data_IF_889269572978
#
_entry.id   IF_889269572978
#
_cell.length_a   1.000
_cell.length_b   1.000
_cell.length_c   1.000
_cell.angle_alpha   90.00
_cell.angle_beta   90.00
_cell.angle_gamma   90.00
#
_symmetry.space_group_name_H-M   'P 1'
#
loop_
_entity.id
_entity.type
_entity.pdbx_description
1 polymer ?
#
# COMPACT_ATOMS: atom_id res chain seq x y z
N UNK A 1 -7.03 -12.23 4.65
CA UNK A 1 -7.60 -11.38 4.84
C UNK A 1 -7.56 -10.36 3.50
N UNK A 2 -6.38 -9.97 3.17
CA UNK A 2 -6.34 -9.58 1.89
C UNK A 2 -6.26 -9.76 0.79
N UNK A 3 -6.12 -11.29 0.29
CA UNK A 3 -6.66 -11.71 -0.57
C UNK A 3 -8.48 -12.01 -1.17
N UNK A 4 -8.78 -12.32 0.04
CA UNK A 4 -10.43 -12.22 0.31
C UNK A 4 -10.88 -10.71 -0.16
N UNK A 5 -10.16 -9.39 0.43
CA UNK A 5 -11.18 -8.54 -0.01
C UNK A 5 -10.72 -8.14 -1.64
N UNK A 6 -9.57 -8.05 -2.22
CA UNK A 6 -9.03 -8.54 -3.28
C UNK A 6 -10.01 -9.27 -4.43
N UNK A 7 -10.81 -10.11 -3.73
CA UNK A 7 -12.00 -10.70 -4.63
C UNK A 7 -13.37 -10.24 -4.70
N UNK A 8 -13.65 -9.79 -3.42
CA UNK A 8 -14.49 -8.67 -3.13
C UNK A 8 -14.83 -7.29 -3.96
N UNK A 9 -13.50 -6.77 -4.30
CA UNK A 9 -13.14 -5.92 -4.73
C UNK A 9 -13.42 -5.97 -6.73
N UNK A 10 -12.69 -7.71 -7.11
CA UNK A 10 -13.32 -7.59 -7.82
C UNK A 10 -14.93 -8.44 -8.59
N UNK A 11 -15.80 -9.01 -7.34
CA UNK A 11 -16.97 -8.97 -7.04
C UNK A 11 -17.95 -7.99 -7.91
N UNK A 12 -17.35 -6.70 -7.11
CA UNK A 12 -17.83 -5.52 -7.19
C UNK A 12 -18.29 -5.24 -8.73
N UNK A 13 -16.74 -5.00 -9.65
CA UNK A 13 -16.69 -5.04 -10.50
C UNK A 13 -17.58 -5.46 -11.77
N UNK A 14 -17.95 -6.74 -10.99
CA UNK A 14 -18.68 -7.56 -12.07
C UNK A 14 -20.22 -7.27 -12.10
N UNK A 15 -20.78 -7.09 -11.24
CA UNK A 15 -21.70 -6.40 -10.08
C UNK A 15 -22.29 -5.29 -10.25
N UNK A 16 -21.33 -4.15 -11.22
CA UNK A 16 -21.58 -2.75 -11.24
C UNK A 16 -22.52 -2.57 -12.06
N UNK A 17 -22.91 -3.29 -13.27
CA UNK A 17 -23.95 -3.18 -14.47
C UNK A 17 -25.15 -3.84 -14.30
N UNK A 18 -24.66 -4.47 -13.09
CA UNK A 18 -26.42 -5.44 -12.80
C UNK A 18 -26.76 -5.43 -11.62
N UNK A 19 -26.74 -4.86 -10.71
CA UNK A 19 -26.87 -4.68 -9.58
C UNK A 19 -25.87 -3.84 -8.39
N UNK A 20 -25.88 -2.25 -8.48
CA UNK A 20 -25.05 -1.42 -7.67
C UNK A 20 -25.15 -1.48 -6.35
N UNK A 21 -25.99 -1.89 -5.64
CA UNK A 21 -26.41 -1.90 -4.24
C UNK A 21 -25.34 -3.04 -3.81
N UNK A 22 -25.58 -4.23 -4.74
CA UNK A 22 -24.72 -5.50 -3.69
C UNK A 22 -23.17 -5.16 -4.84
N UNK A 23 -23.11 -4.43 -5.38
CA UNK A 23 -21.65 -3.69 -5.64
C UNK A 23 -20.99 -3.13 -4.49
N UNK A 24 -21.57 -2.20 -4.08
CA UNK A 24 -21.00 -1.47 -3.26
C UNK A 24 -21.04 -2.04 -1.82
N UNK A 25 -21.97 -3.15 -1.85
CA UNK A 25 -22.23 -4.32 -0.35
C UNK A 25 -20.69 -5.01 0.01
N UNK A 26 -19.99 -5.31 -1.51
CA UNK A 26 -18.41 -6.26 -1.56
C UNK A 26 -17.39 -4.78 -1.39
N UNK A 27 -17.83 -3.95 -1.84
CA UNK A 27 -16.55 -2.78 -1.42
C UNK A 27 -16.52 -2.64 -0.20
N UNK A 28 -17.73 -2.42 0.61
CA UNK A 28 -17.73 -2.08 1.70
C UNK A 28 -17.08 -3.57 2.48
N UNK A 29 -17.29 -4.56 2.48
CA UNK A 29 -16.69 -5.55 3.07
C UNK A 29 -15.13 -5.61 2.58
N UNK A 30 -14.73 -5.21 1.19
CA UNK A 30 -13.24 -4.94 1.01
C UNK A 30 -12.62 -4.28 1.76
N UNK A 31 -13.30 -3.06 1.90
CA UNK A 31 -12.68 -2.01 3.33
C UNK A 31 -12.46 -2.49 4.33
N UNK A 32 -13.18 -3.27 5.37
CA UNK A 32 -13.21 -4.08 6.32
C UNK A 32 -11.95 -4.75 7.02
N UNK A 33 -11.64 -6.06 5.60
CA UNK A 33 -10.86 -6.18 5.35
C UNK A 33 -9.28 -6.30 5.33
N UNK A 34 -9.68 -5.37 4.48
CA UNK A 34 -8.42 -4.22 4.30
C UNK A 34 -7.78 -3.63 5.54
N UNK A 35 -8.65 -2.84 5.97
CA UNK A 35 -8.52 -2.36 7.65
C UNK A 35 -7.87 -3.22 8.26
N UNK A 36 -7.90 -4.70 8.63
CA UNK A 36 -7.87 -5.65 9.13
C UNK A 36 -6.76 -6.17 8.83
N UNK A 37 -5.96 -6.03 7.69
CA UNK A 37 -4.89 -6.77 7.35
C UNK A 37 -3.89 -5.30 7.74
N UNK A 38 -4.00 -4.15 6.94
CA UNK A 38 -3.26 -3.06 7.64
C UNK A 38 -3.17 -3.05 9.16
N UNK A 39 -3.92 -3.19 10.19
CA UNK A 39 -3.67 -2.99 11.43
C UNK A 39 -2.97 -4.62 11.71
N UNK A 40 -2.96 -5.58 11.22
CA UNK A 40 -2.39 -6.75 11.98
C UNK A 40 -1.10 -6.90 11.11
N UNK A 41 -0.57 -6.12 10.38
CA UNK A 41 0.59 -6.10 9.62
C UNK A 41 1.78 -4.94 10.48
N UNK A 42 0.72 -3.95 10.36
CA UNK A 42 1.99 -2.54 10.91
C UNK A 42 1.95 -2.91 13.00
N UNK A 43 0.94 -3.61 13.32
CA UNK A 43 1.47 -4.16 15.26
C UNK A 43 2.58 -5.13 14.68
N UNK A 44 2.55 -6.11 14.18
CA UNK A 44 4.03 -7.04 13.42
C UNK A 44 5.11 -6.13 13.01
N UNK A 45 4.81 -5.00 12.48
CA UNK A 45 6.30 -4.63 12.20
C UNK A 45 6.82 -3.56 13.34
N UNK A 46 5.53 -3.03 14.04
CA UNK A 46 5.96 -2.12 15.29
C UNK A 46 6.64 -3.13 16.44
N UNK A 47 6.23 -4.41 16.22
CA UNK A 47 6.75 -5.70 17.35
C UNK A 47 7.85 -6.13 17.02
N UNK A 48 8.55 -5.91 15.79
CA UNK A 48 9.74 -6.24 15.17
C UNK A 48 10.39 -5.06 15.41
N UNK A 49 10.55 -3.84 15.24
CA UNK A 49 11.75 -2.52 15.56
C UNK A 49 11.59 -2.56 17.02
N UNK A 50 10.60 -2.76 18.08
CA UNK A 50 10.50 -2.87 19.47
C UNK A 50 11.73 -3.44 20.27
N UNK A 51 11.54 -5.15 19.25
CA UNK A 51 12.65 -6.03 19.58
C UNK A 51 13.98 -5.89 19.27
N UNK A 52 14.18 -5.33 18.51
CA UNK A 52 15.13 -5.01 18.21
C UNK A 52 16.29 -3.90 18.59
N UNK A 53 15.19 -3.05 19.20
CA UNK A 53 15.86 -2.13 20.28
C UNK A 53 16.15 -2.73 21.45
N UNK A 54 15.77 -3.53 22.29
CA UNK A 54 15.66 -3.98 23.56
C UNK A 54 16.66 -5.86 23.42
N UNK A 55 17.13 -5.99 22.29
CA UNK A 55 18.14 -7.15 21.97
C UNK A 55 19.52 -6.73 22.32
N UNK A 56 19.66 -6.68 23.56
CA UNK A 56 21.19 -7.12 24.26
C UNK A 56 21.45 -8.17 24.75
N UNK A 57 20.31 -9.44 24.46
CA UNK A 57 20.68 -10.57 24.92
C UNK A 57 19.72 -11.49 23.66
N UNK A 58 20.81 -12.32 23.21
CA UNK A 58 20.81 -13.41 22.05
C UNK A 58 19.77 -14.21 22.60
N UNK A 59 18.88 -14.10 21.50
CA UNK A 59 18.05 -15.25 20.70
C UNK A 59 16.64 -14.82 20.50
N UNK A 60 16.60 -14.23 19.26
CA UNK A 60 15.59 -14.39 18.21
C UNK A 60 16.02 -14.58 16.49
N UNK A 61 16.48 -15.79 15.88
CA UNK A 61 16.95 -16.20 15.31
C UNK A 61 15.51 -17.11 13.87
N UNK A 62 14.31 -16.81 14.37
CA UNK A 62 13.01 -16.92 13.44
C UNK A 62 12.41 -15.86 12.71
N UNK A 63 12.79 -14.75 13.46
CA UNK A 63 12.07 -13.44 12.44
C UNK A 63 12.59 -12.86 11.17
N UNK A 64 13.61 -13.34 10.98
CA UNK A 64 14.31 -12.70 9.52
C UNK A 64 13.66 -12.63 8.40
N UNK A 65 12.32 -13.55 8.28
CA UNK A 65 11.31 -13.34 7.04
C UNK A 65 10.46 -12.92 7.38
N UNK A 66 9.41 -12.45 8.94
CA UNK A 66 8.34 -12.06 8.93
C UNK A 66 8.18 -10.88 8.57
N UNK A 67 9.30 -9.93 8.56
CA UNK A 67 9.25 -8.55 8.87
C UNK A 67 8.94 -8.15 7.47
N UNK A 68 10.34 -7.94 6.10
CA UNK A 68 9.62 -8.29 5.14
C UNK A 68 8.05 -8.90 4.16
N UNK A 69 7.84 -9.97 4.86
CA UNK A 69 6.37 -10.02 4.45
C UNK A 69 5.33 -9.40 4.93
N UNK A 70 5.38 -8.71 6.38
CA UNK A 70 4.46 -8.07 6.80
C UNK A 70 4.43 -6.82 6.18
N UNK A 71 5.72 -6.14 5.48
CA UNK A 71 6.03 -4.93 5.36
C UNK A 71 5.13 -4.97 3.88
N UNK A 72 5.35 -6.07 2.82
CA UNK A 72 4.52 -6.35 1.67
C UNK A 72 2.96 -6.59 1.73
N UNK A 73 1.95 -7.08 2.68
CA UNK A 73 1.17 -7.17 3.03
C UNK A 73 0.44 -5.91 3.58
N UNK A 74 1.07 -5.06 4.19
CA UNK A 74 1.12 -3.90 4.84
C UNK A 74 0.42 -2.57 3.59
N UNK A 75 2.07 -2.56 2.76
CA UNK A 75 2.16 -1.99 1.34
C UNK A 75 0.71 -2.15 0.07
N UNK A 76 0.65 -3.33 0.15
CA UNK A 76 -0.55 -4.15 -0.59
C UNK A 76 -2.03 -3.71 -0.27
N UNK A 77 -1.95 -3.96 1.16
CA UNK A 77 -3.48 -3.33 1.97
C UNK A 77 -3.91 -1.72 1.60
N UNK A 78 -2.34 -1.15 1.89
CA UNK A 78 -2.89 0.22 1.60
C UNK A 78 -3.01 0.30 0.31
N UNK A 79 -2.03 0.16 -0.32
CA UNK A 79 -2.44 0.27 -2.23
C UNK A 79 -3.84 -0.14 -2.77
N UNK A 80 -4.38 -1.25 -1.94
CA UNK A 80 -5.44 -2.11 -2.50
C UNK A 80 -6.67 -1.08 -1.89
N UNK A 81 -6.88 -0.68 -0.73
CA UNK A 81 -7.60 0.57 -0.21
C UNK A 81 -7.49 1.67 -1.08
N UNK A 82 -6.42 2.33 -1.36
CA UNK A 82 -6.23 3.56 -2.22
C UNK A 82 -7.38 2.95 -3.80
N UNK A 83 -7.09 2.40 -4.13
CA UNK A 83 -7.96 1.69 -5.44
C UNK A 83 -9.47 1.73 -4.97
N UNK A 84 -9.88 0.80 -3.63
CA UNK A 84 -11.30 0.98 -3.41
C UNK A 84 -12.09 1.94 -3.30
N UNK A 85 -11.33 3.19 -2.79
CA UNK A 85 -11.46 4.63 -2.79
C UNK A 85 -11.65 5.02 -4.39
N UNK A 86 -10.54 5.26 -4.93
CA UNK A 86 -11.01 5.52 -6.33
C UNK A 86 -12.41 4.98 -7.51
N UNK A 87 -12.33 3.32 -7.05
CA UNK A 87 -13.09 2.62 -7.18
C UNK A 87 -14.96 2.90 -7.03
N UNK A 88 -14.82 3.48 -5.71
CA UNK A 88 -16.12 4.06 -4.87
C UNK A 88 -16.32 6.03 -5.79
N UNK A 89 -15.03 6.36 -5.72
CA UNK A 89 -15.15 7.90 -6.53
C UNK A 89 -15.93 7.87 -7.90
N UNK A 90 -15.02 6.63 -8.54
CA UNK A 90 -15.95 6.41 -9.85
C UNK A 90 -17.64 6.23 -9.88
N UNK A 91 -18.11 5.32 -8.64
CA UNK A 91 -19.38 5.15 -8.92
C UNK A 91 -20.46 5.91 -8.12
N UNK A 92 -19.57 6.53 -7.57
CA UNK A 92 -20.85 7.15 -6.21
C UNK A 92 -20.97 9.10 -6.30
N UNK A 93 -21.98 9.79 -5.37
CA UNK A 93 -22.57 10.90 -5.97
C UNK A 93 -21.58 11.85 -4.93
N UNK A 94 -20.84 11.14 -3.98
CA UNK A 94 -20.06 11.20 -2.37
C UNK A 94 -18.34 11.85 -2.90
N UNK A 95 -18.19 12.12 -4.02
CA UNK A 95 -16.91 12.07 -4.90
C UNK A 95 -15.51 13.05 -3.94
N UNK A 96 -16.24 13.77 -3.32
CA UNK A 96 -14.88 14.71 -2.45
C UNK A 96 -14.99 13.61 -1.16
N UNK A 97 -15.40 12.89 -1.07
CA UNK A 97 -15.03 11.74 0.23
C UNK A 97 -14.04 10.75 0.54
N UNK A 98 -14.60 10.29 -1.38
CA UNK A 98 -13.93 9.10 -1.74
C UNK A 98 -12.38 9.33 -2.64
N UNK A 99 -12.62 11.04 -2.79
CA UNK A 99 -11.25 11.64 -3.48
C UNK A 99 -9.81 11.55 -1.68
N UNK A 100 -10.62 12.44 -0.78
CA UNK A 100 -9.76 12.26 0.06
C UNK A 100 -9.40 11.04 0.93
N UNK A 101 -10.30 10.12 0.85
CA UNK A 101 -9.77 8.95 1.50
C UNK A 101 -8.73 7.95 0.39
N UNK A 102 -8.79 7.75 -0.99
CA UNK A 102 -7.64 7.35 -1.72
C UNK A 102 -6.47 8.16 -1.12
N UNK A 103 -6.58 9.24 -1.55
CA UNK A 103 -5.45 10.21 -1.24
C UNK A 103 -4.92 9.74 0.20
N UNK A 104 -5.42 9.49 1.16
CA UNK A 104 -4.88 9.70 2.39
C UNK A 104 -4.17 8.24 2.31
N UNK A 105 -4.96 7.24 2.03
CA UNK A 105 -4.76 5.74 1.99
C UNK A 105 -3.20 5.53 1.05
N UNK A 106 -3.23 5.97 0.41
CA UNK A 106 -1.63 5.97 -1.12
C UNK A 106 -0.91 6.90 0.13
N UNK A 107 -1.09 8.00 0.12
CA UNK A 107 0.01 8.56 1.12
C UNK A 107 0.32 7.78 2.09
N UNK A 108 -0.58 7.28 2.86
CA UNK A 108 -0.28 6.12 4.17
C UNK A 108 1.27 5.42 3.74
N UNK A 109 0.39 4.36 2.29
CA UNK A 109 1.46 3.67 1.87
C UNK A 109 2.58 4.18 1.53
N UNK A 110 2.77 5.82 1.27
CA UNK A 110 4.67 5.99 0.82
C UNK A 110 4.91 6.32 2.45
N UNK A 111 4.44 6.82 3.06
CA UNK A 111 4.65 6.95 5.00
C UNK A 111 5.35 5.89 5.57
N UNK A 112 4.32 4.63 5.19
CA UNK A 112 4.87 3.85 5.76
C UNK A 112 5.71 2.90 5.40
N UNK A 113 5.91 3.11 4.06
CA UNK A 113 7.53 2.58 3.74
C UNK A 113 8.78 3.53 4.38
N UNK A 114 8.49 4.77 4.28
CA UNK A 114 9.47 5.58 5.16
C UNK A 114 9.88 5.33 6.11
N UNK A 115 8.79 5.36 6.88
CA UNK A 115 8.59 5.10 8.63
C UNK A 115 9.43 3.42 8.67
N UNK A 116 9.13 2.23 8.09
CA UNK A 116 9.91 1.26 8.61
C UNK A 116 11.26 1.01 7.68
N UNK A 117 11.07 1.64 6.31
CA UNK A 117 12.55 1.85 5.47
C UNK A 117 13.85 2.05 6.13
N UNK A 118 13.54 2.74 7.19
CA UNK A 118 15.01 3.08 8.29
C UNK A 118 15.50 1.55 8.80
N UNK A 119 14.94 0.56 8.82
CA UNK A 119 15.32 -0.89 9.17
C UNK A 119 15.60 -1.55 8.01
N UNK A 120 17.31 -1.42 7.65
CA UNK A 120 17.51 -2.03 6.61
C UNK A 120 17.43 -3.61 6.17
N UNK A 121 17.05 -4.03 6.76
CA UNK A 121 16.62 -5.77 6.34
C UNK A 121 15.12 -5.74 6.04
N UNK A 122 14.37 -4.48 6.23
CA UNK A 122 13.21 -4.18 5.54
C UNK A 122 13.34 -3.70 3.96
N UNK A 123 13.81 -2.68 4.15
CA UNK A 123 14.06 -1.90 2.66
C UNK A 123 15.03 -2.40 1.69
N UNK A 124 15.75 -3.56 1.94
CA UNK A 124 17.08 -4.07 1.02
C UNK A 124 16.34 -5.13 0.14
N UNK A 125 14.94 -5.47 0.60
CA UNK A 125 14.27 -6.39 -0.59
C UNK A 125 13.33 -5.53 -1.72
N UNK A 126 13.33 -6.24 -2.91
CA UNK A 126 13.35 -5.96 -4.48
C UNK A 126 11.97 -5.74 -3.94
N UNK A 127 11.65 -6.90 -3.51
CA UNK A 127 9.82 -7.10 -3.59
C UNK A 127 9.04 -5.99 -2.96
N UNK A 128 9.85 -5.36 -1.84
CA UNK A 128 9.20 -4.38 -0.79
C UNK A 128 9.36 -3.82 -1.91
N UNK A 129 10.58 -2.94 -2.54
CA UNK A 129 10.48 -1.68 -3.22
C UNK A 129 9.70 -1.63 -4.39
N UNK A 130 8.90 -2.87 -5.10
CA UNK A 130 8.27 -3.26 -6.08
C UNK A 130 6.89 -2.84 -5.55
N UNK A 131 6.64 -2.72 -4.46
CA UNK A 131 5.21 -2.83 -3.84
C UNK A 131 4.92 -0.79 -3.62
N UNK A 132 6.22 -0.64 -2.60
CA UNK A 132 6.63 1.12 -2.79
C UNK A 132 6.07 1.53 -3.94
N UNK A 133 7.03 1.18 -4.76
CA UNK A 133 6.89 1.96 -6.51
C UNK A 133 5.71 1.78 -6.92
N UNK A 134 4.77 0.83 -6.66
CA UNK A 134 2.98 0.58 -7.24
C UNK A 134 2.41 1.51 -6.92
N UNK A 135 2.85 1.78 -4.98
CA UNK A 135 1.59 3.27 -4.57
C UNK A 135 2.48 3.92 -4.75
N UNK A 136 3.68 4.77 -5.03
CA UNK A 136 4.13 5.89 -5.72
C UNK A 136 3.42 5.74 -6.86
N UNK A 137 3.27 5.01 -7.96
CA UNK A 137 2.80 5.20 -9.48
C UNK A 137 1.13 5.71 -9.64
N UNK A 138 0.37 4.88 -8.21
CA UNK A 138 -0.71 5.26 -7.88
C UNK A 138 -1.58 6.54 -7.58
N UNK A 139 -0.71 6.76 -6.71
CA UNK A 139 -0.55 8.44 -5.89
C UNK A 139 -0.32 8.98 -7.42
N UNK A 140 0.29 9.24 -8.20
CA UNK A 140 1.23 10.09 -9.10
C UNK A 140 -0.09 10.33 -10.45
N UNK A 141 -0.44 8.74 -10.65
CA UNK A 141 -1.54 8.50 -12.21
C UNK A 141 -3.13 9.19 -11.27
N UNK A 142 -3.52 9.09 -9.87
CA UNK A 142 -4.49 9.72 -9.47
C UNK A 142 -4.56 10.99 -9.35
N UNK A 143 -3.41 11.47 -9.06
CA UNK A 143 -2.86 13.27 -8.62
C UNK A 143 -3.05 13.52 -10.30
N UNK A 144 -2.37 12.90 -10.75
CA UNK A 144 -2.67 14.11 -12.37
C UNK A 144 -3.75 13.89 -12.91
N UNK A 145 -4.66 12.98 -12.92
CA UNK A 145 -5.90 12.61 -13.09
C UNK A 145 -7.24 13.42 -12.78
N UNK A 146 -7.39 13.46 -11.40
CA UNK A 146 -8.39 13.80 -10.38
C UNK A 146 -8.62 14.75 -9.50
N UNK A 147 -7.33 15.31 -9.67
CA UNK A 147 -6.86 16.81 -8.81
C UNK A 147 -6.01 17.67 -9.14
N UNK A 148 -6.33 19.09 -9.28
CA UNK A 148 -5.65 20.05 -9.32
C UNK A 148 -4.64 20.42 -8.73
N UNK A 149 -4.02 19.33 -8.68
CA UNK A 149 -2.49 19.61 -7.58
C UNK A 149 -1.62 20.43 -8.15
N UNK A 150 -0.43 21.09 -7.14
CA UNK A 150 0.52 22.03 -7.30
C UNK A 150 1.26 20.89 -8.27
N UNK A 151 1.48 21.63 -9.43
CA UNK A 151 3.05 20.72 -10.44
C UNK A 151 4.11 20.03 -9.74
N UNK A 152 4.66 20.69 -8.61
CA UNK A 152 5.70 20.76 -7.84
C UNK A 152 5.52 19.25 -6.81
N UNK A 153 4.36 19.39 -6.85
CA UNK A 153 4.24 18.37 -5.80
C UNK A 153 4.15 16.65 -6.59
N UNK A 154 3.59 17.19 -8.42
CA UNK A 154 3.78 15.52 -8.42
C UNK A 154 5.06 15.55 -9.17
N UNK A 155 5.85 16.70 -9.22
CA UNK A 155 7.15 16.60 -9.85
C UNK A 155 8.17 15.84 -8.72
N UNK A 156 7.61 15.83 -7.93
CA UNK A 156 8.27 15.58 -6.25
C UNK A 156 8.49 13.68 -6.36
N UNK A 157 7.22 13.08 -6.58
CA UNK A 157 6.27 12.13 -6.86
C UNK A 157 6.99 11.34 -7.70
N UNK A 158 7.35 11.80 -9.40
CA UNK A 158 7.98 11.53 -10.44
C UNK A 158 9.17 11.65 -10.05
N UNK A 159 9.92 12.35 -9.44
CA UNK A 159 11.44 12.27 -9.25
C UNK A 159 11.65 10.84 -7.99
N UNK A 160 11.07 10.18 -7.66
CA UNK A 160 11.08 9.65 -6.08
C UNK A 160 10.83 7.94 -6.78
N UNK A 161 9.72 8.14 -7.67
CA UNK A 161 9.39 6.90 -8.58
C UNK A 161 10.85 6.96 -9.73
N UNK A 162 11.67 7.91 -10.24
CA UNK A 162 12.51 7.39 -11.42
C UNK A 162 14.00 6.85 -10.70
N UNK A 163 13.87 7.67 -8.55
CA UNK A 163 15.06 6.99 -7.57
C UNK A 163 14.65 5.83 -7.39
N UNK A 164 13.80 5.36 -7.58
CA UNK A 164 13.46 3.55 -6.50
C UNK A 164 13.35 3.04 -7.65
N UNK A 165 13.21 3.19 -9.53
CA UNK A 165 13.13 2.14 -10.49
C UNK A 165 14.97 2.22 -10.50
N UNK A 166 15.57 2.76 -10.58
CA UNK A 166 16.94 2.69 -10.60
C UNK A 166 17.47 1.63 -9.67
N UNK A 167 17.05 2.09 -8.50
CA UNK A 167 17.65 1.56 -6.86
C UNK A 167 17.05 -0.40 -7.38
N UNK A 168 15.89 -0.70 -7.82
CA UNK A 168 15.36 -2.00 -8.12
C UNK A 168 16.50 -2.48 -9.73
N UNK A 169 16.53 -1.70 -10.19
CA UNK A 169 17.36 -2.06 -11.35
C UNK A 169 18.77 -2.65 -11.03
N UNK A 170 19.12 -1.72 -9.95
CA UNK A 170 20.17 -2.19 -9.58
C UNK A 170 20.58 -3.41 -8.46
N UNK A 171 19.60 -3.71 -7.82
CA UNK A 171 19.24 -4.56 -6.79
C UNK A 171 19.55 -5.94 -7.22
N UNK A 172 18.56 -5.96 -8.36
CA UNK A 172 18.28 -7.27 -9.27
C UNK A 172 19.71 -7.73 -10.68
N UNK A 173 20.07 -6.60 -10.83
CA UNK A 173 21.81 -6.99 -11.46
C UNK A 173 22.92 -7.61 -10.62
N UNK A 174 22.46 -7.27 -9.05
CA UNK A 174 23.27 -7.73 -8.43
C UNK A 174 22.87 -9.51 -7.76
N UNK A 175 21.91 -10.07 -8.20
CA UNK A 175 21.25 -11.00 -7.35
C UNK A 175 21.74 -12.27 -8.79
N UNK A 176 22.16 -11.75 -9.82
CA UNK A 176 22.02 -12.62 -11.42
C UNK A 176 24.02 -12.98 -10.76
#
# INVERSE_FOLDING_TARGET
MLHIARVKMLNSSQLRKMNSSQAMDELDMAKDLLGNSIRISRKVLIRLVKQKENEHTLVSRKTGKDGPVAMIILLQSLNALGLLEITKLETQESREEHQVEAVAALRQCISVFKEFGSVKSLSDSSEVKDEYLSCLRRLSNFMSSHMKTNQRSLEELNDEIQHVEVEISASRRREI
#
